data_IF_769506612810
#
_entry.id   IF_769506612810
#
_cell.length_a   1.000
_cell.length_b   1.000
_cell.length_c   1.000
_cell.angle_alpha   90.00
_cell.angle_beta   90.00
_cell.angle_gamma   90.00
#
_symmetry.space_group_name_H-M   'P 1'
#
loop_
_entity.id
_entity.type
_entity.pdbx_description
1 polymer ?
#
# COMPACT_ATOMS: atom_id res chain seq x y z
N UNK A 1 4.59 19.79 -5.76
CA UNK A 1 4.40 18.26 -5.78
C UNK A 1 2.72 18.09 -5.96
N UNK A 2 2.42 17.69 -7.35
CA UNK A 2 1.20 17.01 -7.62
C UNK A 2 0.49 16.10 -6.05
N UNK A 3 -0.56 16.70 -5.83
CA UNK A 3 -1.01 16.24 -4.22
C UNK A 3 -1.00 14.44 -4.22
N UNK A 4 -1.40 13.58 -5.99
CA UNK A 4 -1.51 12.42 -5.97
C UNK A 4 0.00 11.70 -5.83
N UNK A 5 1.06 12.56 -6.16
CA UNK A 5 2.67 11.94 -6.22
C UNK A 5 2.77 11.88 -4.55
N UNK A 6 2.69 12.91 -3.85
CA UNK A 6 2.65 13.08 -2.51
C UNK A 6 2.08 11.69 -1.73
N UNK A 7 0.90 11.96 -2.31
CA UNK A 7 0.18 10.79 -1.90
C UNK A 7 0.85 9.53 -1.93
N UNK A 8 1.12 9.07 -3.36
CA UNK A 8 1.63 7.61 -3.49
C UNK A 8 2.87 7.49 -2.76
N UNK A 9 3.95 8.33 -2.36
CA UNK A 9 5.11 8.28 -1.95
C UNK A 9 4.48 8.31 -0.82
N UNK A 10 3.65 9.02 0.24
CA UNK A 10 3.50 8.58 1.33
C UNK A 10 3.41 7.31 1.40
N UNK A 11 2.55 6.61 0.87
CA UNK A 11 1.65 5.37 0.63
C UNK A 11 3.17 4.45 0.66
N UNK A 12 3.92 4.59 -0.30
CA UNK A 12 5.22 3.76 -0.44
C UNK A 12 5.92 3.86 0.74
N UNK A 13 5.93 4.67 1.34
CA UNK A 13 6.60 5.00 2.86
C UNK A 13 6.28 4.38 3.82
N UNK A 14 5.17 4.42 4.16
CA UNK A 14 4.06 3.60 5.04
C UNK A 14 4.35 2.34 4.79
N UNK A 15 3.87 1.85 3.58
CA UNK A 15 4.28 0.16 3.46
C UNK A 15 5.25 -0.77 3.85
N UNK A 16 6.47 0.35 3.29
CA UNK A 16 7.63 -0.18 4.01
C UNK A 16 7.69 -0.29 5.65
N UNK A 17 7.22 0.38 6.35
CA UNK A 17 7.28 0.95 7.25
C UNK A 17 6.75 -0.15 8.12
N UNK A 18 5.35 -0.77 7.61
CA UNK A 18 4.68 -1.86 7.68
C UNK A 18 4.74 -3.21 7.29
N UNK A 19 5.83 -3.69 6.84
CA UNK A 19 6.62 -4.67 6.56
C UNK A 19 6.11 -5.47 4.79
N UNK A 20 4.93 -4.53 4.07
CA UNK A 20 3.61 -4.55 3.20
C UNK A 20 4.69 -4.29 2.10
N UNK A 21 6.31 -4.20 2.10
CA UNK A 21 7.25 -4.24 0.83
C UNK A 21 8.20 -4.88 1.51
N UNK A 22 8.50 -6.26 0.77
CA UNK A 22 9.57 -7.35 0.91
C UNK A 22 10.64 -6.27 0.44
N UNK A 23 12.20 -6.66 1.16
CA UNK A 23 13.17 -5.97 1.00
C UNK A 23 13.63 -6.60 -1.07
N UNK A 24 13.44 -7.77 -1.35
CA UNK A 24 13.81 -7.65 -2.56
C UNK A 24 12.33 -6.62 -3.41
N UNK A 25 11.40 -6.19 -3.41
CA UNK A 25 10.72 -5.67 -4.27
C UNK A 25 11.36 -3.81 -3.79
N UNK A 26 11.84 -3.19 -2.64
CA UNK A 26 12.18 -1.87 -2.42
C UNK A 26 13.16 -1.19 -3.47
N UNK A 27 14.07 -2.11 -5.02
CA UNK A 27 14.41 -1.46 -5.70
C UNK A 27 13.42 -0.59 -6.36
N UNK A 28 12.60 -1.90 -7.34
CA UNK A 28 11.43 -1.48 -7.66
C UNK A 28 10.71 0.34 -7.15
N UNK A 29 10.08 -0.11 -5.77
CA UNK A 29 9.75 1.18 -5.30
C UNK A 29 10.57 2.44 -4.92
N UNK A 30 12.10 2.00 -5.08
CA UNK A 30 13.20 3.06 -5.20
C UNK A 30 13.13 4.07 -6.48
N UNK A 31 12.76 3.27 -7.77
CA UNK A 31 12.80 3.63 -9.07
C UNK A 31 11.20 4.61 -8.85
N UNK A 32 10.51 4.24 -8.28
CA UNK A 32 9.10 5.05 -8.12
C UNK A 32 9.36 6.31 -7.58
N UNK A 33 10.28 6.00 -6.65
CA UNK A 33 10.04 7.39 -5.74
C UNK A 33 10.77 8.24 -6.42
N UNK A 34 12.05 8.08 -7.21
CA UNK A 34 12.67 8.84 -7.96
C UNK A 34 11.79 9.43 -9.06
N UNK A 35 10.77 8.40 -10.24
CA UNK A 35 9.78 9.10 -10.84
C UNK A 35 8.95 10.23 -9.80
N UNK A 36 8.21 10.15 -9.06
CA UNK A 36 7.89 11.09 -8.16
C UNK A 36 8.28 11.82 -7.74
N UNK A 37 9.50 12.50 -7.86
CA UNK A 37 10.80 13.42 -7.78
C UNK A 37 11.23 13.06 -6.48
N UNK A 38 11.48 12.44 -5.44
CA UNK A 38 12.03 12.33 -4.53
C UNK A 38 13.43 11.66 -5.02
N UNK A 39 14.81 12.41 -4.35
CA UNK A 39 15.92 12.00 -4.87
C UNK A 39 16.88 11.98 -3.27
N UNK A 40 17.89 11.02 -3.40
CA UNK A 40 18.31 11.04 -2.05
C UNK A 40 19.85 10.17 -2.58
N UNK A 41 20.76 10.19 -1.92
CA UNK A 41 21.87 9.14 -2.37
C UNK A 41 21.98 7.53 -2.37
N UNK A 42 21.33 7.59 -1.26
CA UNK A 42 20.51 5.82 -0.94
C UNK A 42 19.42 5.66 -1.99
N UNK A 43 18.76 6.51 -1.56
CA UNK A 43 17.38 6.30 -3.38
C UNK A 43 17.68 5.43 -4.60
N UNK A 44 18.93 6.27 -5.03
CA UNK A 44 19.40 6.24 -6.54
C UNK A 44 20.53 4.91 -6.47
N UNK A 45 20.65 4.79 -5.23
CA UNK A 45 21.73 3.15 -5.18
C UNK A 45 20.61 2.09 -4.83
N UNK A 46 19.61 1.90 -4.01
CA UNK A 46 18.71 1.13 -4.19
C UNK A 46 18.21 1.11 -5.28
N UNK A 47 17.49 2.02 -6.63
CA UNK A 47 17.02 1.86 -7.20
C UNK A 47 17.99 1.03 -8.11
N UNK A 48 19.13 1.25 -8.13
CA UNK A 48 20.77 0.67 -9.27
C UNK A 48 20.59 -1.40 -8.73
N UNK A 49 20.43 -1.09 -7.59
CA UNK A 49 20.19 -2.87 -7.28
C UNK A 49 20.14 -3.86 -7.99
N UNK A 50 20.69 -4.72 -8.51
CA UNK A 50 20.11 -6.16 -9.24
C UNK A 50 18.94 -6.96 -8.51
N UNK A 51 18.23 -7.05 -9.06
CA UNK A 51 17.25 -8.47 -7.79
C UNK A 51 17.94 -9.71 -7.41
N UNK A 52 18.04 -9.39 -6.33
CA UNK A 52 18.48 -10.58 -5.20
C UNK A 52 19.16 -10.20 -4.36
N UNK A 53 19.63 -8.96 -4.47
CA UNK A 53 20.56 -8.26 -3.33
C UNK A 53 19.76 -7.93 -1.66
N UNK A 54 19.61 -8.88 -1.00
CA UNK A 54 18.19 -8.78 0.22
C UNK A 54 18.39 -7.89 0.66
N UNK A 55 20.07 -7.97 1.62
CA UNK A 55 20.86 -7.66 2.32
C UNK A 55 20.95 -5.88 2.74
N UNK A 56 21.13 -5.73 1.59
CA UNK A 56 21.87 -4.14 0.83
C UNK A 56 20.83 -3.27 1.08
N UNK A 57 19.22 -3.76 0.28
CA UNK A 57 18.58 -3.07 -0.05
C UNK A 57 17.63 -2.54 1.39
N UNK A 58 17.50 -3.20 2.70
CA UNK A 58 16.97 -3.11 3.94
C UNK A 58 17.71 -1.82 4.08
N UNK A 59 19.33 -2.16 4.84
CA UNK A 59 20.32 -0.79 4.69
C UNK A 59 20.41 0.20 4.32
N UNK A 60 20.17 0.19 2.95
CA UNK A 60 19.96 1.59 1.89
C UNK A 60 19.10 2.06 2.33
N UNK A 61 17.82 1.52 2.43
CA UNK A 61 16.14 1.97 3.10
C UNK A 61 16.45 2.52 4.09
N UNK A 62 16.83 2.45 5.01
CA UNK A 62 16.93 3.19 6.07
C UNK A 62 17.67 4.46 5.96
N UNK A 63 18.54 4.73 4.80
CA UNK A 63 19.28 5.73 4.62
C UNK A 63 18.06 6.93 3.87
N UNK A 64 17.67 6.33 3.29
CA UNK A 64 16.70 6.76 2.11
C UNK A 64 15.67 7.41 3.48
N UNK A 65 14.94 7.28 4.24
CA UNK A 65 14.13 7.83 4.85
C UNK A 65 14.73 9.40 5.70
N UNK A 66 16.32 8.19 6.33
CA UNK A 66 16.79 9.31 7.10
C UNK A 66 17.55 11.02 6.38
N UNK A 67 17.55 10.91 5.07
CA UNK A 67 18.33 11.58 4.06
C UNK A 67 17.12 12.77 3.38
N UNK A 68 16.12 11.94 3.41
CA UNK A 68 14.76 12.79 2.91
C UNK A 68 13.80 13.37 3.91
N UNK A 69 14.42 13.06 5.17
CA UNK A 69 13.71 13.74 6.59
C UNK A 69 12.36 13.27 6.09
N UNK A 70 11.92 12.18 5.98
CA UNK A 70 10.47 11.44 6.79
C UNK A 70 10.07 10.90 7.65
N UNK A 71 9.29 11.19 8.44
CA UNK A 71 8.99 10.60 9.61
C UNK A 71 8.21 9.23 9.73
N UNK A 72 8.64 8.34 10.78
CA UNK A 72 7.71 7.09 10.70
C UNK A 72 6.35 7.63 11.93
N UNK A 73 5.50 7.19 10.74
CA UNK A 73 3.92 7.20 11.69
C UNK A 73 3.72 6.26 12.57
N UNK A 74 2.81 6.00 13.84
CA UNK A 74 2.00 4.96 14.18
C UNK A 74 1.91 3.78 13.45
N UNK A 75 1.88 2.83 14.15
CA UNK A 75 1.31 1.39 13.13
C UNK A 75 -0.34 1.44 12.71
N UNK A 76 -1.09 1.78 13.63
CA UNK A 76 -2.84 2.33 13.42
C UNK A 76 -2.52 3.74 12.89
N UNK A 77 -2.01 4.80 12.70
CA UNK A 77 -1.86 5.78 11.85
C UNK A 77 -1.78 5.29 10.31
N UNK A 78 -0.44 4.56 10.25
CA UNK A 78 0.04 4.23 8.80
C UNK A 78 -1.14 3.06 8.50
N UNK A 79 -2.00 2.11 9.40
CA UNK A 79 -2.97 1.06 8.64
C UNK A 79 -4.41 1.99 8.53
N UNK A 80 -4.23 3.30 8.98
CA UNK A 80 -5.81 3.86 9.04
C UNK A 80 -5.47 4.90 7.48
N UNK A 81 -4.61 5.08 7.20
CA UNK A 81 -3.80 6.11 5.99
C UNK A 81 -3.98 5.01 5.11
N UNK A 82 -3.11 3.84 4.91
CA UNK A 82 -3.26 2.96 3.60
C UNK A 82 -4.43 2.49 3.48
N UNK A 83 -4.94 2.20 4.52
CA UNK A 83 -6.46 1.77 4.19
C UNK A 83 -7.77 2.73 3.46
N UNK A 84 -7.08 3.72 3.69
CA UNK A 84 -8.35 4.81 2.94
C UNK A 84 -7.36 5.21 1.76
N UNK A 85 -6.35 5.05 1.70
CA UNK A 85 -5.10 5.24 0.30
C UNK A 85 -5.49 3.98 -0.51
N UNK A 86 -5.67 3.02 -0.49
CA UNK A 86 -5.94 1.88 -1.15
C UNK A 86 -7.90 1.57 -1.43
N UNK A 87 -8.59 2.64 -0.39
CA UNK A 87 -10.26 2.48 -1.32
C UNK A 87 -9.79 3.22 -2.36
N UNK A 88 -9.63 4.89 -1.54
CA UNK A 88 -9.67 5.51 -3.02
C UNK A 88 -9.12 5.11 -4.07
N UNK A 89 -7.57 4.47 -4.58
CA UNK A 89 -7.23 4.36 -5.45
C UNK A 89 -8.03 3.09 -6.05
N UNK A 90 -8.64 2.24 -5.48
CA UNK A 90 -9.84 1.03 -5.83
C UNK A 90 -11.03 1.81 -6.84
N UNK A 91 -11.67 2.91 -5.72
CA UNK A 91 -12.68 3.52 -6.42
C UNK A 91 -12.15 4.64 -7.76
N UNK A 92 -11.04 4.93 -8.13
CA UNK A 92 -10.76 5.78 -9.20
C UNK A 92 -10.16 4.63 -10.18
N UNK A 93 -10.40 3.46 -9.99
CA UNK A 93 -10.07 2.46 -11.05
C UNK A 93 -8.38 2.52 -11.33
N UNK A 94 -7.60 2.97 -10.37
CA UNK A 94 -6.10 2.96 -10.97
C UNK A 94 -5.57 1.30 -10.49
N UNK A 95 -6.16 0.90 -9.53
CA UNK A 95 -5.63 -0.48 -8.86
C UNK A 95 -7.19 -1.44 -9.36
N UNK A 96 -6.70 -3.15 -9.82
CA UNK A 96 -7.92 -3.70 -9.92
C UNK A 96 -8.52 -3.63 -8.84
N UNK A 97 -10.14 -3.96 -8.87
CA UNK A 97 -10.84 -4.04 -7.36
C UNK A 97 -10.09 -5.08 -6.55
N UNK A 98 -9.81 -6.17 -6.76
CA UNK A 98 -9.35 -7.28 -5.95
C UNK A 98 -8.03 -7.27 -5.06
N UNK A 99 -6.99 -6.54 -6.43
CA UNK A 99 -5.82 -6.55 -5.95
C UNK A 99 -5.83 -5.49 -4.66
N UNK A 100 -6.64 -3.94 -4.92
CA UNK A 100 -6.90 -3.10 -4.09
C UNK A 100 -7.60 -3.00 -2.70
N UNK A 101 -8.51 -4.57 -3.06
CA UNK A 101 -9.23 -5.27 -1.26
C UNK A 101 -8.34 -5.97 -0.88
N UNK A 102 -7.15 -6.98 -1.59
CA UNK A 102 -6.55 -7.41 -1.17
C UNK A 102 -5.20 -6.64 -0.08
N UNK A 103 -4.77 -5.30 -0.37
CA UNK A 103 -4.14 -4.53 0.07
C UNK A 103 -4.76 -3.78 1.16
N UNK A 104 -6.21 -3.62 0.90
CA UNK A 104 -6.74 -2.96 2.14
C UNK A 104 -6.99 -4.01 3.47
N UNK A 105 -7.16 -5.17 3.11
CA UNK A 105 -7.01 -6.36 3.80
C UNK A 105 -5.88 -6.37 5.07
N UNK A 106 -4.51 -6.29 3.88
CA UNK A 106 -3.21 -6.54 4.66
C UNK A 106 -2.79 -5.30 5.37
N UNK A 107 -2.84 -4.27 5.13
CA UNK A 107 -3.14 -2.95 5.84
C UNK A 107 -3.21 -2.76 6.79
N UNK A 108 -4.93 -3.09 7.56
CA UNK A 108 -5.26 -2.67 7.97
C UNK A 108 -6.44 -3.74 9.48
N UNK A 109 -6.03 -5.07 8.30
CA UNK A 109 -6.64 -6.65 9.41
C UNK A 109 -6.13 -6.70 10.82
N UNK A 110 -4.76 -7.07 10.67
CA UNK A 110 -4.10 -6.84 12.22
C UNK A 110 -3.58 -5.78 12.41
N UNK A 111 -3.12 -5.11 12.00
CA UNK A 111 -2.68 -3.47 12.79
C UNK A 111 -3.85 -2.76 13.53
N UNK A 112 -5.43 -2.71 13.03
CA UNK A 112 -6.30 -2.39 13.37
C UNK A 112 -7.41 -3.37 14.77
N UNK A 113 -6.78 -3.87 14.70
CA UNK A 113 -7.05 -5.12 16.01
C UNK A 113 -8.25 -5.66 15.36
N UNK A 114 -8.27 -6.06 13.81
CA UNK A 114 -9.38 -7.11 13.45
C UNK A 114 -10.91 -6.38 13.65
N UNK A 115 -10.75 -5.12 12.99
CA UNK A 115 -12.18 -4.12 12.94
C UNK A 115 -12.95 -4.49 12.32
N UNK A 116 -14.48 -4.93 13.16
CA UNK A 116 -15.32 -5.62 12.56
C UNK A 116 -15.72 -4.95 11.22
N UNK A 117 -15.71 -3.76 11.21
CA UNK A 117 -15.90 -2.98 10.02
C UNK A 117 -15.56 -3.91 8.77
N UNK A 118 -14.85 -4.55 8.58
CA UNK A 118 -13.93 -5.18 8.11
C UNK A 118 -14.06 -6.52 7.58
N UNK A 119 -14.90 -7.01 8.32
CA UNK A 119 -16.02 -8.35 8.28
C UNK A 119 -16.26 -8.57 6.78
N UNK A 120 -16.76 -7.65 6.10
CA UNK A 120 -17.49 -8.07 5.10
C UNK A 120 -16.11 -7.96 4.12
N UNK A 121 -15.09 -7.04 3.92
CA UNK A 121 -13.95 -7.40 3.36
C UNK A 121 -14.01 -8.93 3.00
N UNK A 122 -13.17 -9.05 4.40
CA UNK A 122 -12.87 -10.70 4.62
C UNK A 122 -13.57 -11.81 4.05
N UNK A 123 -15.04 -11.51 4.43
CA UNK A 123 -16.13 -12.23 3.89
C UNK A 123 -15.68 -12.32 1.96
N UNK A 124 -15.89 -11.36 1.47
CA UNK A 124 -15.91 -10.88 0.00
C UNK A 124 -14.46 -11.51 -0.26
N UNK A 125 -13.30 -11.47 -0.22
CA UNK A 125 -12.38 -12.33 -0.92
C UNK A 125 -12.41 -13.72 -0.55
N UNK A 126 -12.94 -14.19 0.21
CA UNK A 126 -12.72 -15.79 0.04
C UNK A 126 -13.40 -16.19 -0.28
N UNK A 127 -14.81 -15.75 -0.59
CA UNK A 127 -15.63 -15.71 -1.58
C UNK A 127 -15.13 -15.73 -3.25
N UNK A 128 -14.30 -14.66 -3.38
CA UNK A 128 -13.46 -14.19 -4.75
C UNK A 128 -12.78 -15.40 -5.21
N UNK A 129 -12.21 -16.42 -3.78
CA UNK A 129 -10.93 -17.30 -4.18
C UNK A 129 -11.87 -18.71 -3.96
N UNK A 130 -12.91 -19.28 -3.53
CA UNK A 130 -13.73 -20.32 -3.15
C UNK A 130 -14.72 -20.35 -4.39
N UNK A 131 -15.36 -19.51 -5.17
CA UNK A 131 -16.44 -19.27 -5.74
C UNK A 131 -16.13 -18.13 -7.48
N UNK A 132 -15.43 -18.98 -8.43
CA UNK A 132 -14.87 -18.51 -9.50
C UNK A 132 -16.33 -18.06 -10.22
N UNK A 133 -17.97 -18.55 -10.50
CA UNK A 133 -18.59 -18.00 -10.72
C UNK A 133 -19.40 -17.06 -10.23
N UNK A 134 -18.89 -16.96 -9.50
CA UNK A 134 -19.44 -15.36 -8.71
C UNK A 134 -18.58 -14.12 -8.53
N UNK A 135 -17.59 -14.45 -9.10
CA UNK A 135 -16.30 -13.11 -9.57
C UNK A 135 -16.92 -11.63 -9.72
N UNK A 136 -17.35 -11.72 -10.66
CA UNK A 136 -18.57 -10.78 -11.00
C UNK A 136 -19.02 -9.43 -9.98
N UNK A 137 -20.01 -10.47 -9.76
CA UNK A 137 -20.79 -10.25 -8.26
C UNK A 137 -19.94 -9.72 -7.21
N UNK A 138 -18.76 -10.60 -7.04
CA UNK A 138 -17.97 -10.50 -5.76
C UNK A 138 -17.14 -8.99 -5.61
N UNK A 139 -16.66 -8.82 -7.11
CA UNK A 139 -15.58 -7.40 -7.58
C UNK A 139 -16.74 -6.63 -7.54
N UNK A 140 -17.91 -6.73 -7.69
CA UNK A 140 -19.32 -5.17 -7.75
C UNK A 140 -19.31 -4.92 -6.26
N UNK A 141 -19.47 -5.88 -5.14
CA UNK A 141 -19.37 -5.93 -3.66
C UNK A 141 -18.05 -5.56 -3.20
N UNK A 142 -16.96 -5.92 -3.53
CA UNK A 142 -15.38 -5.31 -3.31
C UNK A 142 -15.50 -3.69 -3.45
N UNK A 143 -16.27 -3.09 -4.70
CA UNK A 143 -16.05 -1.98 -5.10
C UNK A 143 -16.98 -0.75 -4.55
N UNK A 144 -18.22 -1.76 -4.03
CA UNK A 144 -19.34 -0.92 -3.55
C UNK A 144 -18.35 -1.30 -2.02
N UNK A 145 -17.97 -1.51 -1.03
CA UNK A 145 -16.99 -1.67 -0.28
C UNK A 145 -15.80 -0.39 0.08
N UNK A 146 -15.29 -0.59 -1.26
CA UNK A 146 -14.19 0.43 -0.91
C UNK A 146 -14.75 1.88 -1.17
N UNK A 147 -16.30 1.89 -1.85
CA UNK A 147 -16.58 3.02 -2.09
C UNK A 147 -17.05 3.88 -0.72
N UNK A 148 -17.44 3.17 0.18
CA UNK A 148 -17.59 3.30 1.65
C UNK A 148 -16.67 4.09 2.57
N UNK A 149 -15.22 3.25 2.51
CA UNK A 149 -14.33 3.57 3.21
C UNK A 149 -13.64 4.60 2.46
N UNK A 150 -13.73 4.78 1.39
CA UNK A 150 -13.80 6.22 0.67
C UNK A 150 -14.08 7.49 0.98
N UNK A 151 -15.47 7.07 0.88
CA UNK A 151 -15.86 8.45 1.73
C UNK A 151 -16.22 8.75 3.16
N UNK A 152 -15.83 7.86 3.49
CA UNK A 152 -15.70 7.78 5.42
C UNK A 152 -14.47 8.73 6.42
N UNK A 153 -13.39 9.83 5.39
CA UNK A 153 -12.35 10.39 5.52
C UNK A 153 -12.53 11.75 5.05
N UNK A 154 -13.56 12.25 5.64
CA UNK A 154 -13.66 14.11 5.09
C UNK A 154 -13.72 14.43 6.50
#
# INVERSE_FOLDING_TARGET
MDSHAEDRARAIFLREQTGLILPHELPDFATDLLVLGYDSPSLRELAGLPQGDRADAADLWKGVRGELGIPTESEEEAAVYLLGYWARETTRGRIDVVAGSKLMYEAAWFPLGQPKELNELVYLLDIWDEMPHRREQTAAKLLAFARTLAGSGS
#
